data_IF_374388623411
#
_entry.id   IF_374388623411
#
_cell.length_a   1.000
_cell.length_b   1.000
_cell.length_c   1.000
_cell.angle_alpha   90.00
_cell.angle_beta   90.00
_cell.angle_gamma   90.00
#
_symmetry.space_group_name_H-M   'P 1'
#
loop_
_entity.id
_entity.type
_entity.pdbx_description
1 polymer ?
#
# COMPACT_ATOMS: atom_id res chain seq x y z
N UNK A 1 -19.78 -11.63 7.18
CA UNK A 1 -19.16 -11.51 7.73
C UNK A 1 -19.54 -9.82 7.61
N UNK A 2 -18.77 -8.46 8.40
CA UNK A 2 -19.37 -7.80 8.56
C UNK A 2 -18.30 -6.57 7.85
N UNK A 3 -18.76 -5.76 7.68
CA UNK A 3 -18.35 -4.28 6.66
C UNK A 3 -17.40 -3.04 7.67
N UNK A 4 -15.98 -2.88 8.10
CA UNK A 4 -16.02 -1.67 8.78
C UNK A 4 -14.93 -0.99 7.69
N UNK A 5 -15.33 0.63 8.22
CA UNK A 5 -15.11 1.48 7.66
C UNK A 5 -13.71 2.54 8.07
N UNK A 6 -12.71 3.08 7.18
CA UNK A 6 -12.31 3.45 8.44
C UNK A 6 -11.44 4.91 7.46
N UNK A 7 -10.98 5.59 7.25
CA UNK A 7 -10.16 6.43 6.61
C UNK A 7 -8.53 6.31 6.67
N UNK A 8 -7.62 6.11 8.17
CA UNK A 8 -6.85 4.89 8.15
C UNK A 8 -6.72 4.56 9.07
N UNK A 9 -5.63 3.43 8.85
CA UNK A 9 -5.29 2.36 10.07
C UNK A 9 -3.99 2.93 10.29
N UNK A 10 -3.78 3.33 11.49
CA UNK A 10 -1.95 3.38 11.97
C UNK A 10 -1.67 2.23 13.05
N UNK A 11 -1.09 1.14 12.25
CA UNK A 11 -0.49 0.50 13.65
C UNK A 11 0.78 0.87 14.40
N UNK A 12 0.89 -0.66 14.79
CA UNK A 12 1.56 -0.02 16.13
C UNK A 12 2.90 -1.44 16.10
N UNK A 13 3.81 -0.82 17.13
CA UNK A 13 4.70 -2.35 17.41
C UNK A 13 3.87 -3.48 18.44
N UNK A 14 4.19 -4.13 17.88
CA UNK A 14 4.02 -5.95 18.72
C UNK A 14 2.08 -5.61 18.29
N UNK A 15 1.53 -5.26 16.99
CA UNK A 15 -0.26 -5.33 17.08
C UNK A 15 -0.20 -6.47 15.39
N UNK A 16 -0.99 -7.29 15.98
CA UNK A 16 -1.77 -7.81 14.85
C UNK A 16 -2.97 -7.18 14.67
N UNK A 17 -3.02 -6.72 13.25
CA UNK A 17 -4.60 -6.54 12.63
C UNK A 17 -4.99 -7.83 12.18
N UNK A 18 -5.82 -8.45 12.48
CA UNK A 18 -6.54 -9.64 12.10
C UNK A 18 -8.24 -9.53 11.50
N UNK A 19 -8.10 -10.07 10.34
CA UNK A 19 -9.21 -10.17 9.07
C UNK A 19 -9.87 -11.29 9.67
N UNK A 20 -10.86 -11.13 10.26
CA UNK A 20 -11.54 -12.51 10.24
C UNK A 20 -11.88 -12.76 8.85
N UNK A 21 -12.03 -14.19 8.49
CA UNK A 21 -12.99 -14.86 7.20
C UNK A 21 -14.04 -13.96 7.02
N UNK A 22 -14.22 -13.81 5.97
CA UNK A 22 -15.66 -12.91 5.69
C UNK A 22 -15.89 -11.62 6.22
N UNK A 23 -14.67 -10.88 7.08
CA UNK A 23 -14.98 -9.60 7.44
C UNK A 23 -14.38 -8.71 5.90
N UNK A 24 -14.92 -7.49 5.99
CA UNK A 24 -14.50 -6.40 4.92
C UNK A 24 -13.53 -5.37 5.71
N UNK A 25 -12.70 -4.89 5.64
CA UNK A 25 -12.05 -3.27 6.28
C UNK A 25 -12.13 -2.35 4.89
N UNK A 26 -12.91 -1.66 5.03
CA UNK A 26 -13.10 -0.69 3.53
C UNK A 26 -12.86 0.77 3.73
N UNK A 27 -11.76 1.21 3.34
CA UNK A 27 -11.52 2.48 2.91
C UNK A 27 -12.70 3.34 2.88
N UNK A 28 -12.78 5.06 3.37
CA UNK A 28 -14.06 5.67 3.05
C UNK A 28 -13.18 6.53 1.70
N UNK A 29 -14.15 7.37 1.25
CA UNK A 29 -13.83 8.20 0.23
C UNK A 29 -13.14 9.75 0.43
N UNK A 30 -13.27 10.09 1.72
CA UNK A 30 -13.27 11.23 2.42
C UNK A 30 -11.61 11.06 2.11
N UNK A 31 -10.77 12.09 1.46
CA UNK A 31 -9.36 11.91 1.37
C UNK A 31 -8.47 12.73 3.01
N UNK A 32 -9.46 13.89 3.05
CA UNK A 32 -8.93 14.53 4.55
C UNK A 32 -8.97 13.83 5.62
N UNK A 33 -9.79 12.55 5.95
CA UNK A 33 -9.66 11.46 6.83
C UNK A 33 -8.07 10.94 7.36
N UNK A 34 -7.92 10.84 5.87
CA UNK A 34 -6.51 10.05 5.85
C UNK A 34 -5.19 10.38 6.67
N UNK A 35 -4.21 9.84 7.30
CA UNK A 35 -2.94 9.80 7.54
C UNK A 35 -1.90 10.28 6.48
N UNK A 36 -1.10 11.24 6.28
CA UNK A 36 -0.47 11.34 5.71
C UNK A 36 1.54 11.41 6.31
N UNK A 37 1.68 10.42 5.40
CA UNK A 37 3.24 9.77 5.99
C UNK A 37 3.75 11.15 5.87
N UNK A 38 4.40 11.73 4.07
CA UNK A 38 4.62 13.18 4.27
C UNK A 38 3.95 14.12 3.28
N UNK A 39 4.06 15.44 3.64
CA UNK A 39 3.90 16.57 2.92
C UNK A 39 4.08 16.51 1.79
N UNK A 40 4.33 15.98 0.30
CA UNK A 40 4.64 16.20 -0.59
C UNK A 40 3.63 17.08 -1.39
N UNK A 41 4.32 18.30 -1.94
CA UNK A 41 3.83 19.11 -2.51
C UNK A 41 4.24 19.36 -3.75
N UNK A 42 3.24 19.09 -4.98
CA UNK A 42 4.06 19.25 -6.37
C UNK A 42 4.14 21.33 -6.56
N UNK A 43 5.21 21.92 -6.51
CA UNK A 43 5.65 22.94 -7.01
C UNK A 43 4.65 23.44 -7.71
N UNK A 44 4.60 23.28 -9.07
CA UNK A 44 3.98 23.62 -9.85
C UNK A 44 2.59 23.72 -10.01
N UNK A 45 1.88 22.65 -9.56
CA UNK A 45 0.27 22.47 -9.36
C UNK A 45 -0.23 23.03 -7.82
N UNK A 46 0.68 23.01 -7.07
CA UNK A 46 0.26 23.21 -5.32
C UNK A 46 -0.49 22.08 -4.96
N UNK A 47 -0.39 21.13 -5.81
CA UNK A 47 -1.43 19.72 -5.38
C UNK A 47 -0.41 18.82 -4.60
N UNK A 48 -1.13 17.98 -3.51
CA UNK A 48 -0.50 16.90 -3.00
C UNK A 48 -0.60 15.97 -3.78
N UNK A 49 0.64 15.39 -4.17
CA UNK A 49 0.27 14.27 -4.96
C UNK A 49 1.22 12.87 -4.52
N UNK A 50 1.02 11.85 -4.40
CA UNK A 50 1.75 10.50 -4.24
C UNK A 50 2.50 10.33 -5.19
N UNK A 51 4.26 10.81 -5.25
CA UNK A 51 5.32 10.91 -6.05
C UNK A 51 5.82 9.34 -6.26
N UNK A 52 5.32 8.65 -7.15
CA UNK A 52 6.32 7.53 -7.65
C UNK A 52 7.60 7.32 -7.99
N UNK A 53 7.75 8.67 -8.09
CA UNK A 53 9.84 9.26 -8.37
C UNK A 53 10.23 9.06 -6.88
N UNK A 54 9.72 9.56 -5.46
CA UNK A 54 9.94 9.79 -4.54
C UNK A 54 9.69 8.56 -3.62
N UNK A 55 8.87 7.72 -3.38
CA UNK A 55 8.41 6.55 -3.41
C UNK A 55 7.60 6.96 -1.58
N UNK A 56 7.99 8.18 -1.46
CA UNK A 56 7.02 8.64 0.02
C UNK A 56 5.69 8.69 -0.22
N UNK A 57 4.43 8.49 -0.01
CA UNK A 57 2.88 8.53 -0.14
C UNK A 57 2.53 9.54 0.36
N UNK A 58 1.70 10.38 -0.42
CA UNK A 58 1.12 11.59 0.25
C UNK A 58 -0.09 11.43 1.19
N UNK A 59 -0.74 10.36 1.18
CA UNK A 59 -1.52 9.32 2.02
C UNK A 59 -1.56 8.27 1.82
N UNK A 60 -1.92 7.68 3.14
CA UNK A 60 -1.51 5.76 3.44
C UNK A 60 -3.29 5.52 3.86
N UNK A 61 -3.87 4.16 3.47
CA UNK A 61 -4.65 4.05 3.91
C UNK A 61 -4.69 3.07 5.45
N UNK A 62 -3.28 2.05 5.51
CA UNK A 62 -2.75 1.32 6.81
C UNK A 62 -1.29 1.79 6.64
N UNK A 63 -0.92 2.32 7.86
CA UNK A 63 0.43 2.93 7.65
C UNK A 63 0.81 2.59 8.71
N UNK A 64 2.76 2.24 9.06
CA UNK A 64 3.07 1.70 9.95
C UNK A 64 4.17 2.36 9.77
N UNK A 65 5.04 2.97 10.76
CA UNK A 65 6.41 3.39 11.00
C UNK A 65 7.16 2.97 12.34
N UNK A 66 8.32 2.19 12.25
CA UNK A 66 9.18 1.92 13.44
C UNK A 66 7.91 0.82 14.59
N UNK A 67 7.35 0.22 13.46
CA UNK A 67 6.02 -0.88 14.14
C UNK A 67 6.46 -2.13 14.24
N UNK A 68 7.90 -2.57 14.52
CA UNK A 68 8.15 -3.57 14.91
C UNK A 68 7.56 -5.32 15.32
N UNK A 69 7.35 -6.20 14.85
CA UNK A 69 6.74 -7.21 15.07
C UNK A 69 5.02 -6.94 14.44
N UNK A 70 4.93 -5.94 13.50
CA UNK A 70 3.17 -6.15 13.13
C UNK A 70 3.03 -6.59 12.37
N UNK A 71 1.90 -7.40 11.91
CA UNK A 71 1.23 -8.09 11.35
C UNK A 71 -0.21 -7.90 10.88
N UNK A 72 -0.51 -8.00 9.92
CA UNK A 72 -1.70 -8.14 8.89
C UNK A 72 -2.07 -9.75 8.30
N UNK A 73 -3.21 -10.47 9.15
CA UNK A 73 -3.26 -12.11 8.52
C UNK A 73 -4.83 -12.05 8.58
N UNK A 74 -5.09 -13.65 8.25
CA UNK A 74 -6.30 -13.87 8.41
C UNK A 74 -7.15 -13.58 7.16
N UNK A 75 -8.45 -14.37 6.54
CA UNK A 75 -9.14 -14.38 5.69
C UNK A 75 -10.07 -13.61 5.50
N UNK A 76 -9.97 -12.70 5.73
CA UNK A 76 -10.62 -11.50 5.57
C UNK A 76 -10.18 -10.62 4.52
N UNK A 77 -10.98 -9.47 3.79
CA UNK A 77 -10.72 -8.48 2.97
C UNK A 77 -10.09 -7.07 3.25
N UNK A 78 -9.56 -6.30 2.14
CA UNK A 78 -9.31 -5.19 2.41
C UNK A 78 -9.91 -4.81 0.77
N UNK A 79 -10.85 -3.66 1.39
CA UNK A 79 -11.51 -2.91 0.08
C UNK A 79 -10.66 -1.84 0.14
N UNK A 80 -9.95 -1.13 -0.61
CA UNK A 80 -9.02 -0.16 -1.02
C UNK A 80 -10.09 1.29 -1.53
N UNK A 81 -11.19 0.61 -1.71
CA UNK A 81 -12.21 1.75 -2.33
C UNK A 81 -11.83 2.82 -3.61
N UNK A 82 -10.62 2.24 -4.34
CA UNK A 82 -9.92 2.78 -5.60
C UNK A 82 -10.58 4.06 -6.04
N UNK A 83 -11.60 3.26 -7.03
CA UNK A 83 -12.76 3.96 -7.58
C UNK A 83 -13.14 5.02 -7.32
N UNK A 84 -12.97 5.49 -5.96
CA UNK A 84 -13.65 6.72 -5.58
C UNK A 84 -12.46 8.30 -5.27
N UNK A 85 -11.34 7.37 -5.85
CA UNK A 85 -10.17 8.50 -6.17
C UNK A 85 -9.57 8.63 -7.57
N UNK A 86 -10.12 7.81 -8.20
CA UNK A 86 -9.95 7.96 -9.85
C UNK A 86 -11.12 8.58 -10.55
N UNK A 87 -10.64 9.46 -10.95
CA UNK A 87 -11.88 10.67 -11.52
C UNK A 87 -12.05 10.20 -13.30
N UNK A 88 -11.43 9.46 -13.84
CA UNK A 88 -11.35 9.45 -15.05
C UNK A 88 -10.69 8.39 -15.50
N UNK A 89 -10.64 7.09 -16.08
CA UNK A 89 -10.60 6.14 -16.74
C UNK A 89 -10.44 6.68 -18.09
N UNK A 90 -9.21 6.08 -18.79
CA UNK A 90 -9.06 5.96 -20.34
C UNK A 90 -8.25 4.38 -20.43
N UNK A 91 -8.17 3.95 -21.27
CA UNK A 91 -7.55 2.55 -21.24
C UNK A 91 -5.78 2.08 -20.86
N UNK A 92 -5.93 2.01 -19.82
CA UNK A 92 -4.37 1.96 -19.03
C UNK A 92 -4.29 3.28 -18.13
N UNK A 93 -4.97 4.02 -18.05
CA UNK A 93 -4.50 5.32 -17.44
C UNK A 93 -5.32 6.22 -16.38
N UNK A 94 -4.98 6.31 -15.78
CA UNK A 94 -5.92 7.33 -14.58
C UNK A 94 -5.74 8.83 -15.53
N UNK A 95 -6.32 9.25 -16.48
CA UNK A 95 -6.07 10.56 -16.85
C UNK A 95 -6.62 11.72 -16.24
N UNK A 96 -5.97 12.16 -16.12
CA UNK A 96 -6.39 14.43 -15.67
C UNK A 96 -5.72 13.98 -14.40
N UNK A 97 -5.58 15.03 -13.72
CA UNK A 97 -5.33 15.69 -12.85
C UNK A 97 -4.57 14.12 -11.46
N UNK A 98 -3.58 14.42 -11.01
CA UNK A 98 -2.50 13.37 -10.29
C UNK A 98 -3.21 13.74 -9.39
N UNK A 99 -5.04 13.18 -9.24
CA UNK A 99 -5.22 13.33 -7.83
C UNK A 99 -4.88 12.54 -6.49
N UNK A 100 -4.87 12.92 -5.42
CA UNK A 100 -4.40 12.13 -4.05
C UNK A 100 -4.96 10.93 -3.79
N UNK A 101 -4.08 9.89 -4.01
CA UNK A 101 -4.36 8.92 -4.60
C UNK A 101 -3.49 8.23 -3.20
N UNK A 102 -4.56 7.43 -2.32
CA UNK A 102 -3.32 6.76 -1.19
C UNK A 102 -2.79 5.42 -1.85
N UNK A 103 -1.28 5.35 -1.20
CA UNK A 103 -1.02 4.31 -0.97
C UNK A 103 -1.89 2.93 -0.45
N UNK A 104 -2.53 1.68 -0.44
CA UNK A 104 -3.25 0.83 0.87
C UNK A 104 -2.29 0.57 1.93
N UNK A 105 -1.43 -0.26 1.46
CA UNK A 105 -0.53 -0.13 3.29
C UNK A 105 1.04 0.22 2.59
N UNK A 106 1.26 0.83 3.73
CA UNK A 106 2.92 1.88 3.70
C UNK A 106 3.53 1.19 4.91
N UNK A 107 4.03 0.73 4.88
CA UNK A 107 4.99 0.26 6.28
C UNK A 107 6.58 0.83 6.11
N UNK A 108 6.67 1.33 7.06
CA UNK A 108 8.35 2.37 6.66
C UNK A 108 8.93 2.08 8.26
N UNK A 109 10.23 2.00 7.76
CA UNK A 109 11.61 1.36 8.26
C UNK A 109 10.48 0.59 10.40
N UNK A 110 10.20 -0.76 9.95
CA UNK A 110 9.60 -1.70 10.21
C UNK A 110 10.34 -3.36 10.41
N UNK A 111 10.48 -3.86 11.22
CA UNK A 111 11.45 -5.26 11.10
C UNK A 111 10.17 -6.21 11.41
N UNK A 112 10.50 -7.65 11.05
CA UNK A 112 9.88 -8.77 11.44
C UNK A 112 8.53 -8.40 11.60
N UNK A 113 7.71 -8.06 9.79
CA UNK A 113 6.53 -7.54 9.17
C UNK A 113 6.09 -8.99 8.83
N UNK A 114 4.57 -9.46 9.17
CA UNK A 114 4.10 -10.42 8.22
C UNK A 114 2.93 -9.80 7.75
N UNK A 115 2.49 -10.38 6.31
CA UNK A 115 1.33 -10.11 5.69
C UNK A 115 0.66 -11.47 5.10
N UNK A 116 -0.62 -12.01 5.68
CA UNK A 116 -0.48 -13.06 5.65
C UNK A 116 -2.21 -13.79 5.73
N UNK A 117 -2.58 -14.57 4.67
CA UNK A 117 -3.97 -15.09 4.35
C UNK A 117 -5.09 -13.79 4.41
N UNK A 118 -4.97 -13.18 3.28
CA UNK A 118 -5.72 -11.83 3.33
C UNK A 118 -6.02 -11.58 1.75
N UNK A 119 -7.18 -10.92 1.42
CA UNK A 119 -7.45 -10.41 0.11
C UNK A 119 -7.72 -8.94 0.23
N UNK A 120 -6.80 -8.03 -0.87
CA UNK A 120 -6.49 -6.67 -1.25
C UNK A 120 -7.02 -6.64 -2.58
N UNK A 121 -8.64 -5.83 -2.49
CA UNK A 121 -9.13 -5.53 -3.89
C UNK A 121 -9.33 -3.80 -3.96
N UNK A 122 -9.33 -3.34 -5.17
CA UNK A 122 -9.43 -1.87 -5.77
C UNK A 122 -8.52 -0.96 -5.12
N UNK A 123 -6.82 -0.92 -5.39
CA UNK A 123 -6.57 -0.42 -5.46
C UNK A 123 -6.06 1.18 -5.99
N UNK A 124 -6.39 2.28 -5.23
CA UNK A 124 -6.42 3.51 -6.12
C UNK A 124 -5.16 3.57 -6.43
N UNK A 125 -4.16 3.15 -5.87
CA UNK A 125 -2.35 3.36 -6.23
C UNK A 125 -1.91 2.32 -5.73
N UNK A 126 -0.55 2.23 -5.29
CA UNK A 126 0.15 1.14 -4.45
C UNK A 126 -0.13 0.77 -4.06
N UNK A 127 0.14 -0.89 -4.05
CA UNK A 127 -0.82 -1.79 -2.86
C UNK A 127 -0.07 -2.34 -2.19
N UNK A 128 0.72 -2.77 -1.42
CA UNK A 128 1.57 -3.35 -0.74
C UNK A 128 3.00 -2.33 -0.58
N UNK A 129 3.61 -1.88 -0.13
CA UNK A 129 4.95 -1.16 -0.21
C UNK A 129 5.56 -0.71 1.34
N UNK A 130 6.71 -2.26 1.64
CA UNK A 130 7.38 -1.56 2.63
C UNK A 130 8.56 -1.15 2.23
N UNK A 131 8.88 -0.10 3.12
CA UNK A 131 9.86 0.47 2.56
C UNK A 131 10.53 0.56 3.92
N UNK A 132 12.14 0.65 3.70
CA UNK A 132 13.25 0.56 4.84
C UNK A 132 13.05 -0.15 5.78
N UNK A 133 12.15 -1.89 5.38
CA UNK A 133 11.59 -2.66 5.97
C UNK A 133 13.00 -4.01 6.01
N UNK A 134 12.96 -4.89 7.32
CA UNK A 134 13.70 -6.20 7.53
C UNK A 134 13.17 -7.31 7.89
N UNK A 135 13.28 -8.31 7.22
CA UNK A 135 12.59 -9.63 7.79
C UNK A 135 11.13 -9.41 7.66
N UNK A 136 10.61 -9.21 6.51
CA UNK A 136 9.19 -9.34 5.92
C UNK A 136 9.00 -10.38 5.06
N UNK A 137 7.90 -11.32 5.62
CA UNK A 137 6.77 -12.49 5.06
C UNK A 137 5.67 -11.45 4.79
N UNK A 138 5.03 -11.70 3.19
CA UNK A 138 4.22 -11.58 2.10
C UNK A 138 4.26 -12.77 1.89
N UNK A 139 2.97 -13.74 2.44
CA UNK A 139 2.35 -15.03 2.05
C UNK A 139 1.04 -15.32 1.96
N UNK A 140 0.21 -16.38 1.04
CA UNK A 140 -1.38 -16.46 0.48
C UNK A 140 -1.69 -14.96 0.18
N UNK A 141 -1.35 -14.05 0.34
CA UNK A 141 -2.05 -13.07 -0.08
C UNK A 141 -2.94 -13.06 -1.82
N UNK A 142 -3.78 -12.15 -1.73
CA UNK A 142 -4.61 -11.92 -2.89
C UNK A 142 -4.58 -10.88 -3.10
N UNK A 143 -4.24 -10.31 -4.36
CA UNK A 143 -4.12 -8.48 -4.81
C UNK A 143 -5.00 -8.64 -6.17
N UNK A 144 -6.28 -8.20 -5.99
CA UNK A 144 -6.93 -8.33 -7.60
C UNK A 144 -7.48 -7.00 -7.69
N UNK A 145 -6.66 -5.83 -8.41
CA UNK A 145 -7.19 -4.56 -8.61
C UNK A 145 -7.58 -4.43 -9.76
N UNK A 146 -8.14 -3.64 -10.22
CA UNK A 146 -8.73 -3.00 -11.15
C UNK A 146 -7.46 -2.86 -12.66
N UNK A 147 -7.69 -3.49 -13.65
CA UNK A 147 -6.26 -3.79 -14.52
C UNK A 147 -6.68 -2.49 -15.44
N UNK A 148 -7.02 -1.25 -15.06
CA UNK A 148 -7.54 -0.31 -15.67
C UNK A 148 -7.16 1.31 -15.08
N UNK A 149 -6.58 1.11 -14.17
CA UNK A 149 -6.00 1.83 -13.03
C UNK A 149 -4.36 2.19 -12.94
N UNK A 150 -3.60 2.98 -13.89
CA UNK A 150 -2.26 2.80 -13.68
C UNK A 150 -1.55 3.08 -12.18
N UNK A 151 -0.52 2.71 -12.26
CA UNK A 151 0.10 2.76 -11.03
C UNK A 151 -0.78 1.64 -9.99
N UNK A 152 -1.54 1.21 -9.90
CA UNK A 152 -1.92 -0.23 -8.71
C UNK A 152 -1.09 -1.37 -9.10
N UNK A 153 0.25 -1.42 -8.31
CA UNK A 153 1.44 -1.61 -8.73
C UNK A 153 0.67 -2.98 -7.32
N UNK A 154 1.49 -3.57 -7.65
CA UNK A 154 0.42 -5.13 -6.03
C UNK A 154 1.65 -5.24 -5.34
N UNK A 155 3.19 -5.70 -5.12
CA UNK A 155 3.74 -5.61 -4.23
C UNK A 155 5.34 -4.88 -4.17
N UNK A 156 5.78 -3.91 -3.78
CA UNK A 156 6.79 -2.93 -4.03
C UNK A 156 7.69 -3.13 -2.51
N UNK A 157 8.92 -3.96 -2.66
CA UNK A 157 10.12 -3.66 -1.58
C UNK A 157 10.71 -2.64 -1.82
N UNK A 158 10.52 -1.83 -1.07
CA UNK A 158 11.69 -0.56 -1.49
C UNK A 158 12.60 -0.42 -0.26
N UNK A 159 13.77 -0.34 -0.53
CA UNK A 159 15.20 -0.47 0.27
C UNK A 159 14.79 -1.14 1.66
N UNK A 160 14.21 -2.54 0.79
CA UNK A 160 14.21 -3.45 2.06
C UNK A 160 15.56 -4.58 1.89
N UNK A 161 15.37 -5.37 3.07
CA UNK A 161 16.27 -6.85 3.28
C UNK A 161 15.13 -7.59 3.63
N UNK A 162 16.08 -9.01 3.18
CA UNK A 162 15.28 -10.21 3.92
C UNK A 162 14.08 -10.20 3.86
N UNK A 163 13.18 -10.26 2.81
CA UNK A 163 11.94 -10.17 2.19
C UNK A 163 11.96 -11.86 1.41
N UNK A 164 10.54 -12.01 2.25
CA UNK A 164 10.21 -13.32 1.38
C UNK A 164 8.90 -13.46 1.04
N UNK A 165 8.74 -13.39 -0.34
CA UNK A 165 7.26 -13.44 -1.02
C UNK A 165 6.99 -15.21 -1.70
N UNK A 166 5.74 -15.61 -1.21
CA UNK A 166 5.29 -16.56 -1.76
C UNK A 166 3.75 -17.04 -1.72
N UNK A 167 3.19 -18.07 -2.58
CA UNK A 167 2.52 -18.68 -2.64
C UNK A 167 0.82 -17.54 -2.77
N UNK A 168 1.44 -16.36 -2.91
CA UNK A 168 0.55 -15.06 -3.60
C UNK A 168 -0.11 -15.23 -4.85
N UNK A 169 -0.70 -14.38 -5.35
CA UNK A 169 -1.65 -14.66 -6.89
C UNK A 169 -1.68 -12.56 -6.86
N UNK A 170 -1.15 -11.85 -7.85
CA UNK A 170 -1.85 -10.54 -7.93
C UNK A 170 -2.03 -10.54 -9.14
N UNK A 171 -2.78 -9.30 -9.13
CA UNK A 171 -3.74 -9.02 -10.67
C UNK A 171 -3.42 -7.24 -10.61
N UNK A 172 -3.07 -6.98 -11.36
CA UNK A 172 -3.11 -5.35 -11.37
C UNK A 172 -2.70 -4.38 -12.71
N UNK A 173 -2.59 -3.53 -12.56
CA UNK A 173 -2.58 -2.54 -13.90
C UNK A 173 -1.31 -2.13 -14.30
N UNK A 174 -0.40 -2.28 -13.17
CA UNK A 174 1.28 -2.22 -13.10
C UNK A 174 1.84 -3.13 -12.52
N UNK A 175 3.31 -3.30 -12.46
CA UNK A 175 4.05 -4.33 -11.58
C UNK A 175 3.46 -5.35 -10.64
N UNK A 176 3.46 -6.31 -10.87
CA UNK A 176 2.69 -7.31 -9.51
C UNK A 176 3.91 -7.46 -8.79
N UNK A 177 5.29 -7.80 -9.00
CA UNK A 177 6.08 -7.44 -8.00
C UNK A 177 7.07 -6.40 -8.52
N UNK A 178 7.42 -5.36 -7.77
CA UNK A 178 9.15 -4.34 -8.27
C UNK A 178 9.80 -4.06 -6.49
N UNK A 179 10.74 -4.38 -7.38
CA UNK A 179 12.28 -4.07 -6.32
C UNK A 179 12.25 -2.68 -6.33
N UNK A 180 12.05 -1.66 -5.64
CA UNK A 180 12.10 -0.27 -5.58
C UNK A 180 13.80 0.20 -4.88
N UNK A 181 13.97 1.32 -5.35
CA UNK A 181 14.98 1.89 -4.86
C UNK A 181 14.95 3.59 -5.27
N UNK A 182 13.72 3.75 -3.92
CA UNK A 182 13.22 4.97 -3.94
C UNK A 182 14.06 6.37 -3.73
N UNK A 183 14.26 7.61 -4.71
CA UNK A 183 14.79 8.27 -4.15
C UNK A 183 14.72 8.42 -2.52
N UNK A 184 13.52 9.20 -2.11
CA UNK A 184 12.52 9.40 -0.60
C UNK A 184 13.15 8.55 0.22
N UNK A 185 13.33 7.29 -0.19
CA UNK A 185 13.50 5.92 0.79
C UNK A 185 15.16 5.43 0.94
N UNK A 186 16.07 6.57 0.02
CA UNK A 186 17.60 5.74 -0.21
C UNK A 186 18.26 5.67 1.11
N UNK A 187 17.56 6.64 2.29
CA UNK A 187 18.37 6.41 3.60
C UNK A 187 18.53 5.27 4.27
N UNK A 188 17.69 3.88 3.93
CA UNK A 188 17.31 2.82 4.53
C UNK A 188 18.36 1.82 3.64
N UNK A 189 19.32 2.32 2.44
CA UNK A 189 20.30 1.10 1.74
C UNK A 189 19.79 0.50 0.49
N UNK A 190 20.79 -0.29 0.72
CA UNK A 190 19.96 -1.44 -0.88
C UNK A 190 18.78 -2.50 -0.47
N UNK A 191 17.92 -2.46 -1.75
CA UNK A 191 17.00 -3.46 -1.89
C UNK A 191 17.57 -4.58 -2.24
N UNK A 192 17.74 -5.66 -1.10
CA UNK A 192 18.72 -7.19 -1.07
C UNK A 192 17.88 -8.15 -0.61
N UNK A 193 18.35 -9.59 -0.74
CA UNK A 193 17.81 -10.63 -0.26
C UNK A 193 16.11 -10.87 -0.64
N UNK A 194 15.56 -10.66 -1.90
CA UNK A 194 14.41 -10.42 -1.83
C UNK A 194 14.07 -12.05 -2.63
#
# INVERSE_FOLDING_TARGET
GKTYYSSSVIMKKNVELHLQKGSVLKATSDINGYFRPCDFINDETNTLIGNPVTGKPSFAFIYAYKADNAAITGGGKIDANGHSFVKRKDKYYVTGDFYPRPTVMYFEACNHIVFEDFTVVDAPFWTLHPAGCDDVLISKIHILNDLDVANSDGIDPDHCNNVRICDCHVECADDCICLKTSKGNSEYGPCENI
#
